data_IF_772028231326
#
_entry.id   IF_772028231326
#
_cell.length_a   1.000
_cell.length_b   1.000
_cell.length_c   1.000
_cell.angle_alpha   90.00
_cell.angle_beta   90.00
_cell.angle_gamma   90.00
#
_symmetry.space_group_name_H-M   'P 1'
#
loop_
_entity.id
_entity.type
_entity.pdbx_description
1 polymer ?
#
# COMPACT_ATOMS: atom_id res chain seq x y z
N UNK A 1 -68.60 64.94 13.89
CA UNK A 1 -67.94 64.31 15.32
C UNK A 1 -66.51 64.01 14.23
N UNK A 2 -65.89 64.79 13.97
CA UNK A 2 -64.04 64.40 13.84
C UNK A 2 -63.01 63.77 15.06
N UNK A 3 -62.89 62.72 14.34
CA UNK A 3 -62.11 61.91 15.44
C UNK A 3 -60.25 61.98 14.42
N UNK A 4 -59.18 62.65 14.89
CA UNK A 4 -57.99 63.01 14.74
C UNK A 4 -57.30 61.41 14.66
N UNK A 5 -56.44 60.60 14.08
CA UNK A 5 -55.62 59.83 14.06
C UNK A 5 -54.28 60.53 14.07
N UNK A 6 -53.30 60.23 15.22
CA UNK A 6 -51.89 60.25 15.34
C UNK A 6 -51.40 59.35 14.56
N UNK A 7 -50.44 59.82 14.13
CA UNK A 7 -49.36 58.86 13.50
C UNK A 7 -48.11 58.64 14.18
N UNK A 8 -48.11 57.60 14.76
CA UNK A 8 -46.73 56.91 15.34
C UNK A 8 -45.72 56.43 14.52
N UNK A 9 -44.47 56.79 14.44
CA UNK A 9 -43.45 55.99 13.68
C UNK A 9 -42.84 54.85 14.11
N UNK A 10 -42.92 53.63 13.88
CA UNK A 10 -41.87 52.68 14.42
C UNK A 10 -40.91 52.59 12.76
N UNK A 11 -39.60 52.79 13.51
CA UNK A 11 -38.51 52.81 12.94
C UNK A 11 -37.85 51.13 12.31
N UNK A 12 -37.79 51.31 11.12
CA UNK A 12 -37.16 50.21 10.40
C UNK A 12 -35.83 49.90 10.89
N UNK A 13 -35.66 48.15 11.42
CA UNK A 13 -34.50 48.26 11.35
C UNK A 13 -33.40 47.95 10.24
N UNK A 14 -32.30 48.60 10.54
CA UNK A 14 -31.25 49.00 8.97
C UNK A 14 -30.57 47.66 9.00
N UNK A 15 -30.93 47.20 7.61
CA UNK A 15 -30.43 45.78 6.72
C UNK A 15 -28.90 45.97 6.94
N UNK A 16 -28.17 45.31 7.73
CA UNK A 16 -26.67 45.71 7.23
C UNK A 16 -25.97 44.79 6.18
N UNK A 17 -26.08 45.50 5.31
CA UNK A 17 -25.88 45.01 3.76
C UNK A 17 -24.12 44.42 3.92
N UNK A 18 -23.97 42.95 3.90
CA UNK A 18 -23.17 42.17 3.78
C UNK A 18 -23.08 42.37 1.67
N UNK A 19 -21.79 43.12 1.87
CA UNK A 19 -21.36 42.97 0.13
C UNK A 19 -20.73 41.29 -0.09
N UNK A 20 -21.68 40.73 -0.83
CA UNK A 20 -21.43 39.61 -1.57
C UNK A 20 -19.92 39.43 -1.93
N UNK A 21 -19.54 40.46 -2.50
CA UNK A 21 -18.58 40.86 -3.38
C UNK A 21 -16.93 40.53 -2.72
N UNK A 22 -17.21 40.58 -1.40
CA UNK A 22 -15.71 40.38 -0.54
C UNK A 22 -15.49 39.13 -0.16
N UNK A 23 -16.14 37.67 -0.20
CA UNK A 23 -16.06 36.17 0.41
C UNK A 23 -15.45 35.37 -0.43
N UNK A 24 -14.45 35.97 -1.91
CA UNK A 24 -13.57 34.83 -2.38
C UNK A 24 -13.32 34.40 -1.18
N UNK A 25 -13.28 33.64 -0.50
CA UNK A 25 -12.38 32.22 0.00
C UNK A 25 -11.26 31.72 -1.45
N UNK A 26 -10.44 32.59 -1.37
CA UNK A 26 -9.58 32.05 -1.94
C UNK A 26 -9.09 30.48 -1.81
N UNK A 27 -9.70 29.50 -1.85
CA UNK A 27 -9.45 28.07 -1.38
C UNK A 27 -7.94 27.62 -2.47
N UNK A 28 -7.26 27.70 -1.75
CA UNK A 28 -5.86 27.76 -2.20
C UNK A 28 -6.19 26.02 -3.22
N UNK A 29 -5.79 25.69 -3.76
CA UNK A 29 -6.03 23.95 -4.72
C UNK A 29 -5.09 23.21 -3.91
N UNK A 30 -5.64 22.33 -2.83
CA UNK A 30 -5.00 21.49 -2.21
C UNK A 30 -3.75 20.49 -2.72
N UNK A 31 -2.78 20.89 -2.80
CA UNK A 31 -2.08 19.99 -3.32
C UNK A 31 -2.15 18.66 -3.27
N UNK A 32 -2.23 17.56 -4.30
CA UNK A 32 -2.86 16.26 -3.89
C UNK A 32 -1.57 15.87 -3.42
N UNK A 33 -1.72 14.88 -2.69
CA UNK A 33 -0.75 14.38 -1.27
C UNK A 33 -0.05 13.05 -2.85
N UNK A 34 1.44 13.18 -2.29
CA UNK A 34 2.24 12.93 -3.33
C UNK A 34 2.73 11.22 -2.89
N UNK A 35 1.42 10.45 -2.93
CA UNK A 35 1.27 8.53 -3.50
C UNK A 35 2.06 8.16 -4.10
N UNK A 36 2.96 8.19 -4.76
CA UNK A 36 3.87 7.67 -5.49
C UNK A 36 5.56 7.63 -4.53
N UNK A 37 5.93 9.09 -4.48
CA UNK A 37 6.75 9.34 -3.90
C UNK A 37 6.73 8.51 -2.34
N UNK A 38 5.02 8.48 -1.56
CA UNK A 38 5.53 7.33 0.11
C UNK A 38 5.69 6.47 -0.91
N UNK A 39 5.02 5.64 -2.04
CA UNK A 39 5.17 4.48 -2.30
C UNK A 39 6.69 4.23 -2.58
N UNK A 40 7.49 4.65 -3.53
CA UNK A 40 9.06 4.68 -3.56
C UNK A 40 9.65 4.62 -2.23
N UNK A 41 9.70 5.71 -1.13
CA UNK A 41 10.39 5.98 -0.15
C UNK A 41 9.78 4.71 0.82
N UNK A 42 8.83 3.78 0.89
CA UNK A 42 8.55 2.35 1.54
C UNK A 42 9.54 1.54 0.66
N UNK A 43 9.32 1.06 -0.33
CA UNK A 43 9.58 0.15 -1.27
C UNK A 43 11.41 0.60 -1.17
N UNK A 44 11.90 1.77 -1.01
CA UNK A 44 13.13 2.11 -1.60
C UNK A 44 13.94 1.73 -0.02
N UNK A 45 13.04 1.81 1.37
CA UNK A 45 13.65 1.33 2.50
C UNK A 45 13.44 0.11 3.12
N UNK A 46 12.70 -0.39 2.03
CA UNK A 46 12.55 -2.05 2.50
C UNK A 46 13.69 -2.97 1.67
N UNK A 47 14.08 -2.22 0.37
CA UNK A 47 15.04 -2.83 0.03
C UNK A 47 16.78 -2.79 0.18
N UNK A 48 16.65 -1.19 0.73
CA UNK A 48 18.01 -1.21 1.42
C UNK A 48 18.01 -1.70 2.44
N UNK A 49 16.81 -2.10 3.13
CA UNK A 49 17.29 -3.00 4.87
C UNK A 49 17.31 -4.73 4.11
N UNK A 50 16.78 -4.95 2.77
CA UNK A 50 17.03 -6.21 2.67
C UNK A 50 18.35 -6.69 1.87
N UNK A 51 18.95 -5.89 1.68
CA UNK A 51 20.04 -5.44 1.15
C UNK A 51 21.57 -5.60 2.02
N UNK A 52 20.76 -4.44 3.03
CA UNK A 52 21.94 -4.25 4.53
C UNK A 52 22.29 -5.46 5.22
N UNK A 53 20.68 -6.39 5.61
CA UNK A 53 20.87 -7.45 6.22
C UNK A 53 21.70 -8.56 5.25
N UNK A 54 21.65 -8.62 4.12
CA UNK A 54 22.47 -10.03 3.36
C UNK A 54 23.76 -9.42 3.54
N UNK A 55 24.43 -8.55 3.84
CA UNK A 55 25.67 -7.84 3.84
C UNK A 55 26.40 -8.20 5.19
N UNK A 56 25.19 -7.73 6.37
CA UNK A 56 25.36 -7.61 7.56
C UNK A 56 25.51 -8.87 8.07
N UNK A 57 24.73 -9.82 7.74
CA UNK A 57 24.06 -11.07 8.19
C UNK A 57 25.62 -12.47 7.76
N UNK A 58 26.47 -12.37 7.37
CA UNK A 58 26.67 -13.41 6.55
C UNK A 58 26.74 -15.04 7.13
N UNK A 59 26.54 -15.10 8.39
CA UNK A 59 25.82 -16.19 8.84
C UNK A 59 24.92 -16.66 8.48
N UNK A 60 23.76 -16.21 7.95
CA UNK A 60 22.30 -16.55 7.44
C UNK A 60 22.73 -17.24 5.64
N UNK A 61 22.48 -18.52 5.37
CA UNK A 61 22.79 -18.42 3.80
C UNK A 61 21.59 -17.98 2.87
N UNK A 62 22.13 -17.07 1.84
CA UNK A 62 21.23 -16.40 1.11
C UNK A 62 20.37 -17.26 0.19
N UNK A 63 20.68 -18.69 0.23
CA UNK A 63 19.97 -19.34 -0.29
C UNK A 63 18.63 -20.15 0.04
N UNK A 64 19.29 -20.33 1.59
CA UNK A 64 18.31 -21.32 2.39
C UNK A 64 17.55 -20.75 3.66
N UNK A 65 18.56 -19.59 3.86
CA UNK A 65 17.32 -18.96 4.98
C UNK A 65 16.71 -17.84 4.44
N UNK A 66 15.32 -17.93 5.04
CA UNK A 66 14.08 -16.90 4.19
C UNK A 66 14.41 -15.59 5.29
N UNK A 67 13.82 -14.68 4.31
CA UNK A 67 13.88 -13.40 4.62
C UNK A 67 13.29 -13.54 5.92
N UNK A 68 12.28 -13.80 6.39
CA UNK A 68 11.77 -13.72 7.82
C UNK A 68 13.01 -14.20 8.51
N UNK A 69 13.79 -15.14 8.73
CA UNK A 69 14.94 -15.57 9.47
C UNK A 69 15.55 -14.20 9.66
N UNK A 70 15.73 -12.91 9.41
CA UNK A 70 16.75 -11.76 9.40
C UNK A 70 15.90 -11.48 10.39
N UNK A 71 14.48 -11.67 10.33
CA UNK A 71 13.69 -10.20 11.92
C UNK A 71 14.53 -11.17 13.10
N UNK A 72 15.27 -12.13 13.24
CA UNK A 72 15.82 -12.72 14.75
C UNK A 72 17.31 -12.65 14.69
N UNK A 73 17.48 -11.72 15.96
CA UNK A 73 19.03 -11.54 16.35
C UNK A 73 19.23 -10.17 15.89
N UNK A 74 20.45 -9.74 15.27
CA UNK A 74 21.48 -8.38 14.76
C UNK A 74 20.60 -7.99 13.93
N UNK A 75 20.23 -7.17 13.91
CA UNK A 75 19.96 -5.87 12.89
C UNK A 75 18.19 -6.42 12.67
N UNK A 76 17.40 -7.25 13.26
CA UNK A 76 16.23 -7.80 12.97
C UNK A 76 14.88 -6.16 13.19
N UNK A 77 14.78 -5.53 14.25
CA UNK A 77 14.77 -4.55 14.18
C UNK A 77 14.59 -3.65 12.58
N UNK A 78 15.53 -3.54 11.94
CA UNK A 78 15.60 -3.08 10.76
C UNK A 78 14.75 -3.49 9.81
N UNK A 79 14.52 -4.76 9.86
CA UNK A 79 13.62 -5.88 8.93
C UNK A 79 12.28 -5.61 9.48
N UNK A 80 11.73 -5.20 10.39
CA UNK A 80 10.61 -5.17 11.21
C UNK A 80 10.18 -3.84 10.48
N UNK A 81 10.72 -3.07 11.14
CA UNK A 81 10.78 -1.20 10.31
C UNK A 81 10.22 -1.15 8.72
N UNK A 82 10.82 -1.85 7.97
CA UNK A 82 10.91 -2.07 7.05
C UNK A 82 9.43 -2.97 6.00
N UNK A 83 9.23 -3.88 7.12
CA UNK A 83 8.14 -4.62 6.32
C UNK A 83 6.86 -3.75 6.68
N UNK A 84 7.18 -2.70 8.17
CA UNK A 84 5.64 -2.13 7.86
C UNK A 84 5.76 -0.88 7.08
N UNK A 85 7.01 0.02 6.96
CA UNK A 85 6.81 0.56 5.90
C UNK A 85 6.83 -0.05 4.31
N UNK A 86 6.89 -0.88 3.96
CA UNK A 86 6.76 -1.77 2.87
C UNK A 86 4.81 -2.15 2.82
N UNK A 87 4.16 -2.23 3.60
CA UNK A 87 3.00 -2.31 4.35
C UNK A 87 2.26 -1.03 3.53
N UNK A 88 2.84 0.40 4.44
CA UNK A 88 2.37 1.94 4.43
C UNK A 88 2.15 2.09 2.66
N UNK A 89 3.52 1.56 2.19
CA UNK A 89 3.65 1.91 0.35
C UNK A 89 3.03 0.95 -0.63
N UNK A 90 2.73 -0.47 0.22
CA UNK A 90 1.42 -0.68 -0.55
C UNK A 90 0.27 0.05 -0.42
N UNK A 91 -0.49 0.26 0.98
CA UNK A 91 -1.26 0.90 0.59
C UNK A 91 -1.08 2.10 0.45
N UNK A 92 -0.57 3.06 0.23
CA UNK A 92 -0.53 4.18 -0.13
C UNK A 92 -0.41 4.35 -1.33
N UNK A 93 0.01 2.96 -2.02
CA UNK A 93 0.21 3.18 -3.93
C UNK A 93 -1.29 2.20 -4.06
N UNK A 94 -1.90 1.77 -3.88
CA UNK A 94 -3.41 1.21 -3.78
C UNK A 94 -4.34 2.24 -4.14
N UNK A 95 -4.30 3.57 -2.96
CA UNK A 95 -5.06 4.37 -2.27
C UNK A 95 -4.53 5.56 -4.04
N UNK A 96 -3.62 5.95 -4.26
CA UNK A 96 -2.85 6.58 -5.16
C UNK A 96 -4.12 6.13 -6.46
N UNK A 97 -3.35 4.66 -6.86
CA UNK A 97 -4.02 3.96 -7.82
C UNK A 97 -5.56 4.38 -7.99
N UNK A 98 -5.95 4.34 -7.17
CA UNK A 98 -7.70 4.34 -6.66
C UNK A 98 -8.40 5.34 -7.14
N UNK A 99 -7.15 6.96 -6.52
CA UNK A 99 -7.80 8.03 -7.57
C UNK A 99 -7.35 8.35 -8.49
N UNK A 100 -6.57 7.94 -9.20
CA UNK A 100 -5.55 7.76 -10.45
C UNK A 100 -6.78 7.46 -11.32
N UNK A 101 -8.19 6.46 -11.05
CA UNK A 101 -8.67 6.13 -11.84
C UNK A 101 -10.15 6.63 -12.57
N UNK A 102 -10.48 6.58 -13.67
CA UNK A 102 -11.72 7.15 -14.45
C UNK A 102 -12.99 6.43 -13.01
N UNK A 103 -14.41 6.59 -13.22
CA UNK A 103 -15.18 6.67 -11.89
C UNK A 103 -15.66 5.17 -11.75
N UNK A 104 -15.62 4.68 -13.04
CA UNK A 104 -16.29 3.45 -13.75
C UNK A 104 -15.40 2.50 -13.28
N UNK A 105 -14.08 2.72 -13.76
CA UNK A 105 -12.95 1.40 -13.28
C UNK A 105 -12.57 1.62 -11.93
N UNK A 106 -12.89 2.32 -10.69
CA UNK A 106 -12.85 2.46 -9.61
C UNK A 106 -13.52 0.99 -8.60
N UNK A 107 -12.68 0.66 -7.90
CA UNK A 107 -13.46 -0.20 -7.10
C UNK A 107 -12.06 -0.50 -5.73
N UNK A 108 -12.99 -0.33 -4.28
CA UNK A 108 -11.75 -0.53 -3.12
C UNK A 108 -11.39 -1.93 -2.66
N UNK A 109 -11.47 -2.89 -4.07
CA UNK A 109 -11.66 -4.56 -3.71
C UNK A 109 -10.16 -4.78 -3.47
N UNK A 110 -9.09 -4.10 -4.04
CA UNK A 110 -7.89 -4.11 -4.40
C UNK A 110 -7.28 -3.24 -3.28
N UNK A 111 -7.72 -2.11 -3.01
CA UNK A 111 -7.15 -1.67 -1.53
C UNK A 111 -7.21 -2.03 -0.35
N UNK A 112 -8.20 -2.76 -0.42
CA UNK A 112 -8.64 -3.88 0.86
C UNK A 112 -8.10 -4.92 0.81
N UNK A 113 -7.79 -5.58 -0.09
CA UNK A 113 -6.54 -6.64 -0.13
C UNK A 113 -5.24 -5.98 0.37
N UNK A 114 -4.87 -4.25 -0.05
CA UNK A 114 -3.58 -4.07 -0.05
C UNK A 114 -3.55 -3.96 1.43
N UNK A 115 -4.71 -3.36 2.42
CA UNK A 115 -4.80 -3.21 3.90
C UNK A 115 -4.86 -3.96 4.83
N UNK A 116 -5.17 -5.40 4.04
CA UNK A 116 -5.15 -6.81 4.83
C UNK A 116 -3.93 -7.72 4.78
N UNK A 117 -3.40 -7.22 3.77
CA UNK A 117 -1.91 -7.68 3.51
C UNK A 117 -0.93 -6.88 3.88
N UNK A 118 -1.35 -5.91 4.38
CA UNK A 118 -0.02 -4.83 5.16
C UNK A 118 -0.38 -4.86 6.78
N UNK A 119 -1.39 -5.22 7.09
CA UNK A 119 -1.84 -5.86 8.51
C UNK A 119 -1.21 -7.06 8.75
N UNK A 120 -1.21 -8.40 8.01
CA UNK A 120 -0.74 -9.28 7.99
C UNK A 120 1.11 -9.33 7.92
N UNK A 121 1.20 -8.21 6.97
CA UNK A 121 2.94 -8.51 7.29
C UNK A 121 3.21 -7.79 8.63
N UNK A 122 2.54 -6.88 9.02
CA UNK A 122 3.09 -5.61 9.97
C UNK A 122 2.94 -7.19 11.12
N UNK A 123 1.83 -7.79 11.04
CA UNK A 123 1.66 -9.01 12.55
C UNK A 123 3.06 -9.59 12.23
N UNK A 124 3.35 -10.23 10.84
CA UNK A 124 4.55 -11.46 10.79
C UNK A 124 5.90 -10.57 11.48
N UNK A 125 5.88 -9.57 11.06
CA UNK A 125 7.15 -8.39 11.49
C UNK A 125 7.41 -8.78 13.17
N UNK A 126 6.22 -8.74 13.88
CA UNK A 126 6.44 -8.59 15.30
C UNK A 126 6.43 -10.32 16.20
N UNK A 127 5.37 -10.97 15.21
CA UNK A 127 5.45 -12.54 15.91
C UNK A 127 6.72 -12.94 15.41
N UNK A 128 7.28 -13.52 16.48
CA UNK A 128 8.59 -14.49 16.69
C UNK A 128 8.24 -15.85 15.47
N UNK A 129 8.95 -16.42 14.98
CA UNK A 129 9.14 -17.51 14.25
C UNK A 129 9.82 -18.36 15.30
N UNK A 130 9.46 -19.52 14.97
CA UNK A 130 10.25 -20.45 15.79
C UNK A 130 11.85 -20.79 14.77
N UNK A 131 12.41 -20.56 15.38
CA UNK A 131 13.54 -21.69 14.83
C UNK A 131 13.90 -22.90 14.53
N UNK A 132 14.46 -23.82 13.10
CA UNK A 132 14.37 -24.87 12.92
C UNK A 132 14.95 -25.93 14.27
N UNK A 133 14.22 -26.65 14.44
CA UNK A 133 14.28 -27.60 15.47
C UNK A 133 14.12 -27.12 17.22
N UNK A 134 13.15 -26.31 17.36
CA UNK A 134 12.98 -25.75 18.40
C UNK A 134 10.99 -26.45 18.22
N UNK A 135 10.09 -26.61 19.22
CA UNK A 135 9.19 -27.11 19.64
C UNK A 135 8.19 -25.75 19.12
N UNK A 136 7.27 -26.14 18.10
CA UNK A 136 6.47 -25.35 17.78
C UNK A 136 5.25 -23.98 18.99
N UNK A 137 5.37 -23.19 18.55
CA UNK A 137 4.90 -21.74 19.34
C UNK A 137 3.66 -21.58 18.81
N UNK A 138 2.75 -20.93 20.10
CA UNK A 138 1.71 -20.02 19.37
C UNK A 138 2.68 -19.11 18.79
N UNK A 139 2.90 -18.37 18.88
CA UNK A 139 3.83 -17.12 18.29
C UNK A 139 4.48 -17.77 16.69
N UNK A 140 5.12 -18.62 16.91
CA UNK A 140 5.75 -19.01 15.25
C UNK A 140 4.59 -19.57 14.38
N UNK A 141 3.51 -19.81 15.05
CA UNK A 141 2.41 -20.54 14.13
C UNK A 141 1.87 -19.28 13.98
N UNK A 142 1.60 -17.88 14.49
CA UNK A 142 1.05 -16.90 13.90
C UNK A 142 1.99 -15.92 12.78
N UNK A 143 3.37 -16.48 13.28
CA UNK A 143 3.84 -15.71 12.27
C UNK A 143 3.75 -16.56 11.10
N UNK A 144 4.04 -17.73 10.97
CA UNK A 144 3.64 -18.71 9.40
C UNK A 144 2.35 -18.68 8.84
N UNK A 145 0.77 -18.23 9.59
CA UNK A 145 -0.13 -17.90 8.81
C UNK A 145 -0.11 -16.38 8.63
N UNK A 146 0.12 -15.44 9.62
CA UNK A 146 0.20 -14.05 9.25
C UNK A 146 0.88 -13.66 7.83
N UNK A 147 2.67 -14.67 7.73
CA UNK A 147 3.26 -14.53 6.71
C UNK A 147 2.48 -15.18 5.06
N UNK A 148 1.98 -16.06 5.09
CA UNK A 148 0.61 -16.24 4.06
C UNK A 148 -0.09 -15.53 3.88
N UNK A 149 -0.71 -15.30 5.02
CA UNK A 149 -1.82 -13.91 4.44
C UNK A 149 -1.94 -12.73 3.76
N UNK A 150 -0.27 -12.33 4.09
CA UNK A 150 0.59 -11.04 3.58
C UNK A 150 0.78 -11.52 2.56
N UNK A 151 1.38 -12.70 1.71
CA UNK A 151 1.45 -12.80 0.74
C UNK A 151 0.20 -13.08 -0.50
N UNK A 152 -0.84 -14.04 0.46
CA UNK A 152 -1.76 -14.47 -0.83
C UNK A 152 -2.74 -13.16 -0.85
N UNK A 153 -2.98 -11.68 0.07
CA UNK A 153 -3.34 -11.11 -0.01
C UNK A 153 -2.74 -9.87 -0.92
N UNK A 154 -1.52 -9.91 -0.70
CA UNK A 154 -0.57 -8.69 -1.67
C UNK A 154 -0.90 -9.26 -2.60
N UNK A 155 -0.61 -10.51 -3.45
CA UNK A 155 -0.73 -11.12 -4.79
C UNK A 155 -1.93 -11.23 -5.35
N UNK A 156 -2.87 -11.07 -4.46
CA UNK A 156 -4.50 -11.35 -4.62
C UNK A 156 -5.20 -9.42 -5.18
N UNK A 157 -4.63 -8.78 -4.26
CA UNK A 157 -4.98 -7.33 -4.66
C UNK A 157 -3.56 -6.62 -5.89
N UNK A 158 -3.08 -7.14 -6.20
CA UNK A 158 -2.26 -7.19 -7.46
C UNK A 158 -2.53 -7.62 -8.76
N UNK A 159 -3.36 -8.60 -8.69
CA UNK A 159 -4.08 -9.30 -9.75
C UNK A 159 -5.37 -8.33 -9.92
N UNK A 160 -6.00 -8.00 -8.72
CA UNK A 160 -7.43 -7.20 -8.83
C UNK A 160 -7.25 -5.44 -9.50
N UNK A 161 -6.01 -5.14 -8.82
CA UNK A 161 -5.73 -4.05 -8.94
C UNK A 161 -5.48 -3.60 -10.78
N UNK A 162 -4.41 -4.94 -11.22
CA UNK A 162 -4.18 -4.80 -12.49
C UNK A 162 -5.44 -5.23 -13.48
N UNK A 163 -6.48 -5.68 -13.48
CA UNK A 163 -7.93 -6.07 -13.98
C UNK A 163 -8.57 -4.90 -13.80
N UNK A 164 -8.75 -4.16 -12.77
CA UNK A 164 -8.62 -2.60 -12.49
C UNK A 164 -8.39 -1.76 -13.65
N UNK A 165 -7.01 -1.59 -13.66
CA UNK A 165 -6.50 -0.87 -14.44
C UNK A 165 -6.85 -1.15 -15.95
N UNK A 166 -6.86 -2.53 -16.95
CA UNK A 166 -7.42 -2.76 -17.81
C UNK A 166 -8.94 -2.11 -18.22
N UNK A 167 -9.57 -1.66 -17.29
CA UNK A 167 -10.75 -1.00 -17.50
C UNK A 167 -11.23 0.70 -17.52
N UNK A 168 -9.72 1.07 -17.46
CA UNK A 168 -9.28 2.48 -17.82
C UNK A 168 -8.96 3.03 -18.82
N UNK A 169 -9.14 3.67 -19.85
CA UNK A 169 -8.45 3.82 -21.09
C UNK A 169 -7.42 4.55 -20.67
N UNK A 170 -7.02 5.48 -19.86
CA UNK A 170 -5.32 6.01 -19.65
C UNK A 170 -4.78 4.94 -19.29
N UNK A 171 -5.02 3.65 -18.35
CA UNK A 171 -4.55 2.64 -18.06
C UNK A 171 -3.88 1.44 -19.25
N UNK A 172 -4.94 0.91 -20.04
CA UNK A 172 -4.68 0.37 -20.72
C UNK A 172 -3.91 -0.17 -21.41
N UNK A 173 -2.82 0.38 -21.80
CA UNK A 173 -1.47 0.05 -22.73
C UNK A 173 -0.75 -0.51 -21.42
N UNK A 174 -0.29 0.36 -20.16
CA UNK A 174 0.59 -0.73 -19.67
C UNK A 174 0.14 -1.55 -18.64
N UNK A 175 -1.59 -1.97 -18.62
CA UNK A 175 -2.29 -2.70 -17.94
C UNK A 175 -2.07 -4.15 -18.88
N UNK A 176 -1.48 -3.85 -20.25
CA UNK A 176 -1.56 -5.32 -21.20
C UNK A 176 -0.28 -6.42 -21.02
N UNK A 177 0.65 -5.23 -19.80
CA UNK A 177 1.76 -6.43 -19.04
C UNK A 177 1.74 -6.52 -17.65
N UNK A 178 1.30 -5.10 -16.75
CA UNK A 178 1.10 -5.54 -15.73
C UNK A 178 -0.14 -6.67 -15.33
N UNK A 179 -1.09 -7.27 -15.86
CA UNK A 179 -1.85 -8.41 -15.55
C UNK A 179 -1.23 -9.52 -15.77
N UNK A 180 -0.07 -9.66 -16.84
CA UNK A 180 0.19 -11.04 -16.95
C UNK A 180 1.20 -11.59 -15.80
N UNK A 181 2.30 -9.79 -15.71
CA UNK A 181 3.38 -9.93 -14.11
C UNK A 181 2.18 -10.69 -13.01
N UNK A 182 1.30 -9.67 -13.24
CA UNK A 182 0.54 -10.19 -11.80
C UNK A 182 -0.06 -11.45 -11.56
N UNK A 183 -0.21 -12.06 -12.65
CA UNK A 183 -0.58 -13.49 -12.73
C UNK A 183 0.60 -14.23 -12.41
N UNK A 184 1.82 -13.92 -12.42
CA UNK A 184 2.82 -14.82 -12.55
C UNK A 184 3.07 -14.37 -10.62
N UNK A 185 2.82 -13.43 -10.11
CA UNK A 185 3.39 -12.69 -8.59
C UNK A 185 2.29 -14.14 -8.03
N UNK A 186 0.67 -13.76 -8.42
CA UNK A 186 0.04 -14.91 -7.60
C UNK A 186 0.25 -16.17 -7.80
N UNK A 187 1.15 -16.75 -8.75
CA UNK A 187 1.48 -18.30 -9.39
C UNK A 187 2.43 -18.63 -8.10
N UNK A 188 3.03 -17.72 -8.36
CA UNK A 188 4.28 -17.81 -7.98
C UNK A 188 4.23 -17.91 -6.21
N UNK A 189 3.73 -17.57 -5.43
CA UNK A 189 2.89 -17.89 -4.18
C UNK A 189 2.58 -19.31 -4.19
N UNK A 190 1.51 -19.68 -5.19
CA UNK A 190 1.33 -20.80 -5.29
C UNK A 190 2.56 -22.42 -5.19
N UNK A 191 3.79 -21.40 -6.41
CA UNK A 191 4.86 -22.70 -6.16
C UNK A 191 5.25 -22.66 -5.07
N UNK A 192 5.83 -21.69 -4.17
CA UNK A 192 6.48 -21.54 -3.34
C UNK A 192 5.42 -22.30 -2.14
N UNK A 193 4.58 -22.26 -1.84
CA UNK A 193 3.59 -23.33 -1.24
C UNK A 193 3.69 -24.38 -1.58
N UNK A 194 3.55 -24.90 -2.29
CA UNK A 194 3.16 -26.09 -3.21
C UNK A 194 4.68 -27.36 -2.99
N UNK A 195 5.69 -26.46 -3.76
CA UNK A 195 7.24 -26.91 -4.16
C UNK A 195 7.83 -27.08 -2.94
N UNK A 196 7.88 -28.34 -1.91
CA UNK A 196 8.31 -28.63 -0.73
C UNK A 196 9.91 -28.74 -1.17
N UNK A 197 10.75 -29.38 -2.30
CA UNK A 197 11.57 -29.48 -1.85
C UNK A 197 13.00 -28.02 -2.75
N UNK A 198 11.93 -27.11 -2.83
CA UNK A 198 12.59 -25.46 -3.18
C UNK A 198 13.70 -25.32 -2.41
N UNK A 199 14.71 -24.37 -2.64
CA UNK A 199 15.81 -23.44 -1.68
C UNK A 199 14.84 -22.48 -0.87
N UNK A 200 13.85 -22.76 0.31
CA UNK A 200 12.98 -22.04 0.31
C UNK A 200 13.35 -20.63 0.53
N UNK A 201 14.53 -20.40 1.20
CA UNK A 201 15.43 -18.72 0.87
C UNK A 201 15.02 -18.12 -0.12
N UNK A 202 16.07 -18.81 -1.10
CA UNK A 202 15.87 -18.35 -2.72
C UNK A 202 14.58 -18.03 -3.55
N UNK A 203 13.41 -18.91 -3.27
CA UNK A 203 12.35 -19.19 -3.79
C UNK A 203 11.06 -17.82 -3.08
N UNK A 204 11.59 -17.95 -1.67
CA UNK A 204 10.55 -17.14 -0.61
C UNK A 204 11.33 -15.12 -1.65
N UNK A 205 12.74 -15.25 -1.56
CA UNK A 205 12.95 -13.81 -1.85
C UNK A 205 12.72 -13.60 -3.38
N UNK A 206 12.62 -14.78 -4.46
CA UNK A 206 12.26 -14.72 -5.63
C UNK A 206 11.07 -14.15 -5.81
N UNK A 207 9.92 -14.45 -4.85
CA UNK A 207 8.86 -14.13 -5.00
C UNK A 207 8.56 -12.74 -4.92
N UNK A 208 9.02 -12.12 -3.06
CA UNK A 208 9.24 -11.13 -2.76
C UNK A 208 9.46 -10.03 -4.21
N UNK A 209 11.00 -10.48 -4.78
CA UNK A 209 11.67 -9.28 -5.65
C UNK A 209 10.87 -9.01 -6.87
N UNK A 210 9.56 -10.29 -7.37
CA UNK A 210 9.14 -10.12 -8.57
C UNK A 210 7.57 -9.19 -7.78
N UNK A 211 7.15 -9.64 -6.55
CA UNK A 211 5.96 -8.73 -6.25
C UNK A 211 6.65 -7.07 -6.41
N UNK A 212 7.87 -6.75 -5.46
CA UNK A 212 8.38 -5.49 -5.31
C UNK A 212 8.70 -4.49 -6.36
N UNK A 213 9.09 -5.56 -7.63
CA UNK A 213 9.21 -5.20 -8.67
C UNK A 213 8.03 -4.51 -9.90
N UNK A 214 6.97 -5.08 -9.55
CA UNK A 214 5.36 -4.87 -9.73
C UNK A 214 5.07 -3.56 -9.19
N UNK A 215 4.96 -3.44 -7.82
CA UNK A 215 5.20 -2.56 -6.91
C UNK A 215 5.67 -1.25 -7.22
N UNK A 216 6.93 -1.13 -7.51
CA UNK A 216 7.95 -0.37 -8.73
C UNK A 216 7.38 0.10 -9.72
N UNK A 217 6.98 -0.81 -10.66
CA UNK A 217 6.47 -0.27 -11.99
C UNK A 217 5.52 0.23 -11.91
N UNK A 218 4.64 -0.05 -11.04
CA UNK A 218 3.10 1.21 -10.91
C UNK A 218 3.64 2.05 -9.79
N UNK A 219 4.46 2.10 -9.16
CA UNK A 219 4.91 3.50 -8.22
C UNK A 219 5.16 4.53 -9.36
N UNK A 220 5.89 3.91 -10.10
CA UNK A 220 6.71 4.98 -11.67
C UNK A 220 5.89 4.99 -12.52
N UNK A 221 4.56 4.33 -13.12
CA UNK A 221 3.54 4.80 -14.06
C UNK A 221 2.67 5.76 -13.49
N UNK A 222 2.36 5.58 -12.06
CA UNK A 222 1.72 6.37 -11.28
C UNK A 222 2.40 7.99 -11.14
N UNK A 223 3.53 8.07 -11.08
CA UNK A 223 4.40 9.14 -10.67
C UNK A 223 4.56 10.03 -12.48
N UNK A 224 4.66 9.21 -13.21
CA UNK A 224 4.98 10.20 -14.68
C UNK A 224 3.52 10.30 -14.96
N UNK A 225 2.05 10.01 -14.81
CA UNK A 225 1.02 10.18 -14.92
C UNK A 225 0.23 11.70 -13.92
N UNK A 226 1.19 11.75 -12.82
CA UNK A 226 1.17 12.93 -12.02
C UNK A 226 1.84 14.11 -12.38
N UNK A 227 2.86 14.03 -13.38
CA UNK A 227 3.55 14.83 -13.47
C UNK A 227 3.28 15.26 -15.07
N UNK A 228 2.90 14.83 -15.52
CA UNK A 228 2.01 15.28 -17.05
C UNK A 228 0.38 15.76 -17.20
#
# INVERSE_FOLDING_TARGET
MRASRRHDHATRPSRVHVDPAHLTLSIEPRRPFPWPVLAAAGIACFLAAAIALHLLRPDLDPVHSQMSLYLIGAHGAWLQAAYVALGIAMVGLAFGVYRSLAIEARSAVPLLCFVLGSLSLSTTAYAWMDLPGVDASFEGWLHGITAQAAFLFATTGIVLQALRLRRDPSWRTPARWLLPWAIACFAAVWALALWHDAPRGLAQKAVIALIVGWLSAVTLLLERRRSG
#
